data_IF_673707284284
#
_entry.id   IF_673707284284
#
_cell.length_a   1.000
_cell.length_b   1.000
_cell.length_c   1.000
_cell.angle_alpha   90.00
_cell.angle_beta   90.00
_cell.angle_gamma   90.00
#
_symmetry.space_group_name_H-M   'P 1'
#
loop_
_entity.id
_entity.type
_entity.pdbx_description
1 polymer ?
#
# COMPACT_ATOMS: atom_id res chain seq x y z
N UNK A 1 3.66 -18.59 13.14
CA UNK A 1 3.34 -18.79 11.60
C UNK A 1 3.55 -17.47 11.18
N UNK A 2 4.01 -15.84 11.86
CA UNK A 2 4.15 -14.87 11.36
C UNK A 2 5.26 -15.51 11.19
N UNK A 3 6.46 -15.53 12.21
CA UNK A 3 8.06 -15.66 11.84
C UNK A 3 8.49 -16.70 10.56
N UNK A 4 7.80 -17.97 10.00
CA UNK A 4 7.49 -18.39 9.11
C UNK A 4 7.04 -17.63 8.14
N UNK A 5 6.28 -16.86 8.16
CA UNK A 5 6.21 -16.25 6.62
C UNK A 5 6.78 -14.98 6.38
N UNK A 6 7.42 -14.48 7.62
CA UNK A 6 8.44 -13.45 7.52
C UNK A 6 9.59 -13.84 6.85
N UNK A 7 10.15 -15.16 7.37
CA UNK A 7 11.40 -15.84 7.09
C UNK A 7 11.80 -16.48 5.83
N UNK A 8 10.42 -16.79 5.39
CA UNK A 8 9.90 -17.26 3.69
C UNK A 8 10.39 -16.10 3.02
N UNK A 9 10.29 -14.71 3.14
CA UNK A 9 10.39 -13.29 2.14
C UNK A 9 11.69 -13.19 2.62
N UNK A 10 12.18 -13.32 3.69
CA UNK A 10 13.57 -12.67 4.31
C UNK A 10 14.34 -12.41 3.05
N UNK A 11 15.38 -11.44 2.31
CA UNK A 11 16.08 -11.67 1.45
C UNK A 11 15.89 -11.96 0.35
N UNK A 12 14.89 -12.07 -0.21
CA UNK A 12 14.30 -12.29 -1.76
C UNK A 12 13.94 -10.88 -2.53
N UNK A 13 15.14 -10.70 -3.53
CA UNK A 13 14.44 -9.69 -4.16
C UNK A 13 13.04 -9.38 -5.40
N UNK A 14 12.90 -8.71 -4.88
CA UNK A 14 11.84 -7.70 -4.99
C UNK A 14 10.27 -8.65 -4.51
N UNK A 15 10.22 -8.68 -3.53
CA UNK A 15 9.21 -9.76 -2.83
C UNK A 15 9.56 -9.25 -1.18
N UNK A 16 8.66 -8.98 -0.85
CA UNK A 16 8.40 -8.52 0.61
C UNK A 16 7.11 -9.41 1.33
N UNK A 17 7.25 -9.54 2.23
CA UNK A 17 6.22 -10.58 3.36
C UNK A 17 5.82 -9.15 4.71
N UNK A 18 4.57 -9.19 4.97
CA UNK A 18 4.16 -8.51 6.33
C UNK A 18 3.37 -9.21 7.10
N UNK A 19 2.88 -9.03 7.87
CA UNK A 19 1.52 -9.37 9.28
C UNK A 19 0.94 -8.66 9.37
N UNK A 20 -0.37 -8.75 9.39
CA UNK A 20 -1.37 -7.70 10.07
C UNK A 20 -2.33 -8.06 10.99
N UNK A 21 -2.79 -7.55 11.91
CA UNK A 21 -3.77 -8.51 12.88
C UNK A 21 -4.79 -8.65 11.93
N UNK A 22 -5.88 -9.38 12.35
CA UNK A 22 -6.99 -9.86 11.59
C UNK A 22 -8.11 -8.64 12.02
N UNK A 23 -8.37 -8.26 12.70
CA UNK A 23 -9.33 -6.32 12.43
C UNK A 23 -9.19 -6.13 11.37
N UNK A 24 -7.20 -5.48 10.99
CA UNK A 24 -6.71 -4.95 9.93
C UNK A 24 -7.24 -5.45 8.72
N UNK A 25 -6.90 -7.03 8.97
CA UNK A 25 -7.13 -7.61 7.52
C UNK A 25 -8.45 -7.43 7.00
N UNK A 26 -9.33 -8.19 7.74
CA UNK A 26 -11.06 -7.61 7.76
C UNK A 26 -11.42 -6.17 7.00
N UNK A 27 -10.57 -4.94 7.69
CA UNK A 27 -11.29 -3.68 7.31
C UNK A 27 -10.75 -3.08 6.15
N UNK A 28 -8.95 -3.61 5.92
CA UNK A 28 -8.53 -3.71 4.42
C UNK A 28 -9.51 -3.94 3.15
N UNK A 29 -9.84 -5.47 3.55
CA UNK A 29 -10.42 -6.58 2.24
C UNK A 29 -11.88 -5.56 2.16
N UNK A 30 -12.41 -5.46 3.08
CA UNK A 30 -14.02 -4.80 3.15
C UNK A 30 -14.13 -3.88 2.60
N UNK A 31 -13.20 -2.52 2.99
CA UNK A 31 -13.05 -0.82 2.54
C UNK A 31 -12.91 -0.73 1.21
N UNK A 32 -11.78 -1.77 0.80
CA UNK A 32 -10.94 -1.88 -0.70
C UNK A 32 -12.21 -2.32 -2.01
N UNK A 33 -13.08 -3.39 -1.08
CA UNK A 33 -14.32 -3.82 -2.01
C UNK A 33 -15.28 -2.47 -2.45
N UNK A 34 -15.37 -1.90 -1.16
CA UNK A 34 -16.49 -0.67 -1.48
C UNK A 34 -15.92 0.58 -2.23
N UNK A 35 -14.35 0.78 -1.54
CA UNK A 35 -13.71 1.98 -2.34
C UNK A 35 -12.48 1.31 -3.15
N UNK A 36 -12.27 1.09 -4.29
CA UNK A 36 -11.61 0.34 -5.16
C UNK A 36 -10.26 1.19 -5.76
N UNK A 37 -10.50 2.63 -5.47
CA UNK A 37 -9.32 3.10 -6.08
C UNK A 37 -8.49 4.01 -4.75
N UNK A 38 -7.24 3.78 -4.83
CA UNK A 38 -6.71 5.06 -4.11
C UNK A 38 -5.30 5.84 -4.72
N UNK A 39 -4.63 6.38 -4.01
CA UNK A 39 -3.47 6.75 -4.42
C UNK A 39 -2.23 6.99 -3.19
N UNK A 40 -0.65 6.86 -3.91
CA UNK A 40 0.08 6.31 -2.56
C UNK A 40 1.71 7.15 -3.33
N UNK A 41 1.89 8.00 -2.92
CA UNK A 41 2.74 8.84 -2.99
C UNK A 41 4.19 8.20 -2.53
N UNK A 42 5.45 8.40 -3.68
CA UNK A 42 6.57 7.61 -3.06
C UNK A 42 7.55 8.84 -3.63
N UNK A 43 8.05 9.22 -2.20
CA UNK A 43 9.13 10.14 -2.28
C UNK A 43 10.96 10.08 -2.22
N UNK A 44 10.86 11.10 -2.62
CA UNK A 44 12.68 10.41 -3.69
C UNK A 44 13.01 11.93 -2.83
N UNK A 45 14.96 12.36 -2.72
CA UNK A 45 15.34 13.45 -2.91
C UNK A 45 14.25 14.87 -3.94
N UNK A 46 14.62 14.41 -5.42
CA UNK A 46 14.40 15.22 -6.25
C UNK A 46 12.72 15.43 -6.50
N UNK A 47 11.54 14.90 -5.40
CA UNK A 47 10.22 14.87 -5.56
C UNK A 47 9.79 13.89 -5.04
N UNK A 48 8.71 13.70 -5.28
CA UNK A 48 8.01 12.27 -5.28
C UNK A 48 7.24 12.21 -7.10
N UNK A 49 7.10 10.32 -7.24
CA UNK A 49 5.78 10.42 -8.20
C UNK A 49 4.56 9.27 -7.14
N UNK A 50 3.47 9.62 -8.02
CA UNK A 50 2.16 9.31 -7.20
C UNK A 50 1.79 7.60 -8.17
N UNK A 51 1.87 6.34 -7.16
CA UNK A 51 0.94 4.98 -7.80
C UNK A 51 -0.19 5.47 -7.95
N UNK A 52 -1.34 5.12 -8.58
CA UNK A 52 -2.78 4.56 -8.14
C UNK A 52 -2.61 3.29 -7.63
N UNK A 53 -3.71 2.80 -6.95
CA UNK A 53 -4.13 1.44 -6.60
C UNK A 53 -5.24 1.42 -6.70
N UNK A 54 -5.28 -0.09 -7.67
CA UNK A 54 -6.91 -0.41 -7.95
C UNK A 54 -7.15 -2.03 -7.21
N UNK A 55 -7.86 -2.34 -6.33
CA UNK A 55 -8.14 -3.31 -5.72
C UNK A 55 -9.03 -4.84 -7.04
N UNK A 56 -8.27 -5.71 -6.19
CA UNK A 56 -9.19 -6.63 -7.48
C UNK A 56 -9.59 -7.92 -6.93
N UNK A 57 -10.52 -8.67 -6.43
CA UNK A 57 -11.18 -8.75 -5.31
C UNK A 57 -10.75 -10.50 -5.83
N UNK A 58 -10.77 -11.26 -4.59
CA UNK A 58 -10.84 -11.35 -2.97
C UNK A 58 -9.49 -10.41 -2.65
N UNK A 59 -8.84 -10.19 -2.59
CA UNK A 59 -7.77 -9.65 -2.03
C UNK A 59 -6.62 -9.16 -2.98
N UNK A 60 -6.35 -8.73 -4.37
CA UNK A 60 -5.31 -8.36 -4.63
C UNK A 60 -5.24 -6.63 -5.09
N UNK A 61 -4.29 -6.07 -5.05
CA UNK A 61 -4.05 -4.80 -5.47
C UNK A 61 -2.87 -4.40 -6.30
N UNK A 62 -3.13 -3.84 -7.58
CA UNK A 62 -2.68 -3.22 -8.53
C UNK A 62 -2.09 -2.02 -8.40
N UNK A 63 -0.99 -1.66 -8.59
CA UNK A 63 -0.31 -0.30 -8.14
C UNK A 63 0.35 0.15 -9.54
N UNK A 64 0.13 1.07 -10.33
CA UNK A 64 0.81 1.81 -11.09
C UNK A 64 0.66 3.37 -11.48
N UNK A 65 1.95 3.55 -12.58
CA UNK A 65 2.58 4.95 -12.16
C UNK A 65 0.97 6.09 -12.84
N UNK A 66 0.55 6.58 -11.75
CA UNK A 66 -0.98 7.61 -12.10
C UNK A 66 -0.97 8.31 -13.09
N UNK A 67 0.30 8.86 -13.70
CA UNK A 67 0.12 9.38 -14.84
C UNK A 67 -0.23 9.35 -16.18
N UNK A 68 0.83 7.35 -15.96
CA UNK A 68 0.56 6.64 -17.28
C UNK A 68 -1.03 5.97 -17.01
N UNK A 69 -1.16 5.62 -15.94
CA UNK A 69 -3.14 5.11 -15.98
C UNK A 69 -3.95 6.38 -16.21
N UNK A 70 -3.90 7.59 -15.80
CA UNK A 70 -4.53 9.15 -16.85
C UNK A 70 -4.61 9.21 -18.50
N UNK A 71 -3.18 8.58 -18.50
CA UNK A 71 -3.60 8.67 -20.32
C UNK A 71 -4.10 7.26 -20.71
N UNK A 72 -3.50 5.82 -20.16
CA UNK A 72 -3.98 5.12 -20.47
C UNK A 72 -4.13 3.73 -20.13
N UNK A 73 -5.48 3.58 -18.88
CA UNK A 73 -5.47 2.58 -18.26
C UNK A 73 -5.39 1.30 -18.41
N UNK A 74 -5.38 1.22 -19.34
CA UNK A 74 -5.47 -0.54 -20.34
C UNK A 74 -4.20 -0.74 -20.64
N UNK A 75 -3.24 0.10 -20.51
CA UNK A 75 -1.54 -0.03 -20.94
C UNK A 75 -0.76 0.34 -19.78
N UNK A 76 -1.36 1.19 -18.88
CA UNK A 76 -0.92 0.90 -17.60
C UNK A 76 0.05 0.22 -16.95
N UNK A 77 1.21 -0.48 -16.55
CA UNK A 77 1.56 -1.38 -16.28
C UNK A 77 2.19 -1.14 -14.56
N UNK A 78 1.70 -2.58 -13.54
CA UNK A 78 1.79 -2.19 -12.40
C UNK A 78 3.32 -2.07 -12.18
N UNK A 79 3.43 -1.49 -11.27
CA UNK A 79 4.73 -1.29 -10.67
C UNK A 79 5.00 -2.02 -9.32
N UNK A 80 4.03 -2.33 -8.76
CA UNK A 80 4.09 -2.74 -7.02
C UNK A 80 2.10 -3.73 -7.57
N UNK A 81 2.90 -4.92 -6.62
CA UNK A 81 1.13 -5.25 -6.47
C UNK A 81 1.31 -5.87 -4.96
N UNK A 82 0.10 -6.24 -4.35
CA UNK A 82 0.13 -6.88 -2.87
C UNK A 82 -1.24 -7.47 -2.76
N UNK A 83 -1.21 -8.73 -2.17
CA UNK A 83 -2.23 -9.38 -1.46
C UNK A 83 -2.38 -9.64 -0.26
N UNK A 84 -3.41 -9.63 0.33
CA UNK A 84 -3.57 -9.74 1.68
C UNK A 84 -4.97 -11.09 1.51
N UNK A 85 -4.27 -12.24 2.54
CA UNK A 85 -4.75 -13.64 2.80
C UNK A 85 -5.53 -13.66 4.27
N UNK A 86 -6.34 -13.86 4.42
CA UNK A 86 -7.55 -13.96 5.57
C UNK A 86 -7.46 -15.15 5.47
N UNK A 87 -7.38 -16.46 5.27
CA UNK A 87 -7.82 -17.37 5.94
C UNK A 87 -7.02 -17.95 7.54
N UNK A 88 -6.41 -17.31 7.95
CA UNK A 88 -5.50 -17.26 9.37
C UNK A 88 -6.69 -16.51 10.46
N UNK A 89 -7.25 -15.29 9.86
CA UNK A 89 -7.47 -14.30 10.45
C UNK A 89 -8.46 -15.58 12.39
N UNK A 90 -9.85 -16.19 11.52
CA UNK A 90 -10.38 -16.82 12.78
C UNK A 90 -9.80 -17.91 13.24
N UNK A 91 -8.79 -18.04 13.07
CA UNK A 91 -8.02 -19.18 13.86
C UNK A 91 -6.87 -18.59 14.58
N UNK A 92 -6.20 -17.84 14.29
CA UNK A 92 -4.87 -16.90 14.49
C UNK A 92 -4.82 -15.56 14.77
N UNK A 93 -6.13 -14.81 14.27
CA UNK A 93 -5.95 -13.80 14.48
C UNK A 93 -4.79 -12.43 13.62
N UNK A 94 -4.32 -13.45 12.17
CA UNK A 94 -3.49 -12.63 11.74
C UNK A 94 -3.89 -12.75 10.27
N UNK A 95 -3.67 -11.44 9.58
CA UNK A 95 -3.66 -11.56 8.22
C UNK A 95 -2.07 -11.84 7.51
N UNK A 96 -2.08 -12.10 6.21
CA UNK A 96 -0.72 -12.61 5.92
C UNK A 96 -0.78 -11.27 4.62
N UNK A 97 0.36 -10.76 4.53
CA UNK A 97 0.33 -9.50 3.14
C UNK A 97 1.96 -10.11 2.54
N UNK A 98 2.10 -10.25 1.24
CA UNK A 98 3.10 -10.27 -0.05
C UNK A 98 2.88 -9.05 -0.84
N UNK A 99 3.97 -8.67 -0.77
CA UNK A 99 4.73 -7.46 -1.50
C UNK A 99 5.59 -7.85 -2.89
N UNK A 100 5.02 -7.63 -3.95
CA UNK A 100 5.42 -7.76 -4.91
C UNK A 100 5.96 -6.41 -6.03
N UNK A 101 7.64 -6.07 -6.22
CA UNK A 101 7.98 -5.18 -6.96
C UNK A 101 8.50 -5.50 -8.63
N UNK A 102 7.11 -4.86 -9.36
CA UNK A 102 7.61 -5.51 -10.67
C UNK A 102 8.48 -4.81 -11.41
N UNK A 103 8.74 -3.41 -11.14
CA UNK A 103 9.71 -2.81 -11.85
C UNK A 103 10.85 -2.02 -10.93
N UNK A 104 11.99 -2.58 -11.65
CA UNK A 104 13.41 -2.33 -11.29
C UNK A 104 13.85 -0.72 -10.88
N UNK A 105 12.56 -0.09 -11.09
CA UNK A 105 12.76 1.54 -10.61
C UNK A 105 12.29 2.11 -9.42
N UNK A 106 11.57 1.05 -8.80
CA UNK A 106 11.29 0.75 -7.22
C UNK A 106 11.85 0.03 -6.39
N UNK A 107 12.52 0.60 -5.48
CA UNK A 107 13.59 0.15 -4.35
C UNK A 107 12.50 -0.92 -3.45
N UNK A 108 12.84 -2.25 -3.02
CA UNK A 108 11.93 -2.95 -2.38
C UNK A 108 11.80 -2.15 -1.49
N UNK A 109 12.28 -1.83 -0.49
CA UNK A 109 11.33 -0.89 0.76
C UNK A 109 10.90 0.14 0.03
N UNK A 110 10.88 0.58 -0.84
CA UNK A 110 10.18 1.92 -1.26
C UNK A 110 8.61 1.47 -1.19
N UNK A 111 8.90 0.42 -1.79
CA UNK A 111 7.74 -0.92 -2.37
C UNK A 111 6.72 -1.33 -0.93
N UNK A 112 7.32 -1.80 0.21
CA UNK A 112 6.67 -2.08 1.14
C UNK A 112 6.38 -1.04 1.82
N UNK A 113 6.74 -0.10 2.16
CA UNK A 113 6.90 1.24 2.67
C UNK A 113 5.08 2.01 1.95
N UNK A 114 5.28 1.83 0.83
CA UNK A 114 3.98 2.19 0.04
C UNK A 114 3.00 1.35 0.19
N UNK A 115 3.07 -0.19 0.80
CA UNK A 115 2.01 -1.23 0.64
C UNK A 115 1.67 -0.63 1.98
N UNK A 116 2.73 -0.38 3.12
CA UNK A 116 2.27 -0.02 4.74
C UNK A 116 1.62 0.71 5.22
N UNK A 117 1.70 1.94 3.96
CA UNK A 117 0.78 3.23 3.84
C UNK A 117 -0.43 2.87 3.47
N UNK A 118 -0.38 1.98 2.60
CA UNK A 118 -2.06 1.79 1.81
C UNK A 118 -3.37 1.07 2.61
N UNK A 119 -2.21 -0.27 3.22
CA UNK A 119 -2.76 -1.21 4.34
C UNK A 119 -3.51 -0.32 5.61
N UNK A 120 -2.33 0.89 5.89
CA UNK A 120 -3.00 1.75 7.23
C UNK A 120 -4.40 2.60 6.58
N UNK A 121 -3.66 3.13 5.35
CA UNK A 121 -5.02 4.18 5.00
C UNK A 121 -6.80 3.29 4.60
N UNK A 122 -6.29 2.27 4.16
CA UNK A 122 -7.60 1.40 4.49
C UNK A 122 -7.93 0.87 6.27
N UNK A 123 -6.82 -0.09 6.57
CA UNK A 123 -7.14 -0.04 7.78
C UNK A 123 -7.17 0.50 9.38
N UNK A 124 -7.01 1.47 9.26
CA UNK A 124 -7.47 2.60 10.28
C UNK A 124 -8.45 3.76 10.19
N UNK A 125 -9.23 3.76 10.75
CA UNK A 125 -10.83 4.48 10.34
C UNK A 125 -10.37 5.90 10.06
N UNK A 126 -9.41 7.16 10.72
CA UNK A 126 -9.31 7.85 10.78
C UNK A 126 -8.26 7.90 9.67
N UNK A 127 -7.91 7.19 8.72
CA UNK A 127 -7.04 7.38 7.76
C UNK A 127 -7.99 6.87 6.27
N UNK A 128 -8.67 6.06 6.88
CA UNK A 128 -9.65 5.91 5.88
C UNK A 128 -10.89 7.14 4.91
N UNK A 129 -10.59 7.93 5.55
CA UNK A 129 -11.47 9.50 5.41
C UNK A 129 -11.31 9.89 4.05
N UNK A 130 -9.87 9.72 3.51
CA UNK A 130 -9.32 10.15 2.39
C UNK A 130 -9.88 9.03 1.46
N UNK A 131 -9.23 8.03 2.06
CA UNK A 131 -9.79 6.88 0.78
C UNK A 131 -11.14 6.80 0.34
N UNK A 132 -12.28 7.05 1.40
CA UNK A 132 -13.37 7.21 0.76
C UNK A 132 -13.54 8.59 0.28
N UNK A 133 -13.45 9.44 0.53
CA UNK A 133 -13.50 10.79 -0.24
C UNK A 133 -12.88 10.35 -1.62
N UNK A 134 -11.79 10.16 -1.66
CA UNK A 134 -11.49 9.84 -3.13
C UNK A 134 -12.35 9.12 -4.05
N UNK A 135 -12.94 7.77 -3.11
CA UNK A 135 -13.66 6.75 -4.22
C UNK A 135 -14.92 7.27 -4.28
N UNK A 136 -16.14 8.28 -3.52
CA UNK A 136 -17.34 8.58 -2.80
C UNK A 136 -17.72 10.15 -2.83
N UNK A 137 -16.66 10.89 -2.99
CA UNK A 137 -16.73 12.25 -2.71
C UNK A 137 -15.22 13.43 -3.28
N UNK A 138 -15.03 12.93 -4.61
CA UNK A 138 -13.62 13.46 -5.01
C UNK A 138 -13.31 15.02 -5.28
N UNK A 139 -14.69 15.72 -4.96
CA UNK A 139 -15.05 16.64 -4.49
C UNK A 139 -14.16 17.46 -3.47
N UNK A 140 -14.36 16.82 -2.61
CA UNK A 140 -13.67 16.94 -1.05
C UNK A 140 -12.60 16.45 -0.77
N UNK A 141 -11.82 15.83 -1.73
CA UNK A 141 -10.40 15.22 -1.90
C UNK A 141 -9.37 16.41 -2.09
N UNK A 142 -8.61 16.54 -1.30
CA UNK A 142 -8.11 17.25 -1.53
C UNK A 142 -6.25 16.93 -2.00
N UNK A 143 -6.03 16.99 -3.18
CA UNK A 143 -5.15 15.88 -3.64
C UNK A 143 -3.09 16.33 -3.03
N UNK A 144 -2.83 17.77 -2.93
CA UNK A 144 -1.76 18.67 -2.70
C UNK A 144 -1.77 18.36 -0.89
N UNK A 145 -2.54 18.17 -0.44
CA UNK A 145 -2.93 18.16 1.36
C UNK A 145 -2.74 16.89 1.70
N UNK A 146 -3.09 15.88 0.77
CA UNK A 146 -2.92 14.38 0.99
C UNK A 146 -1.78 14.21 0.89
N UNK A 147 -1.02 14.66 -0.11
CA UNK A 147 0.81 14.10 -0.29
C UNK A 147 1.55 15.22 0.49
N UNK A 148 0.98 16.12 0.82
CA UNK A 148 2.21 17.07 2.08
C UNK A 148 2.14 15.98 2.91
N UNK A 149 0.52 15.75 3.51
CA UNK A 149 1.28 14.69 4.93
C UNK A 149 1.51 13.34 4.54
N UNK A 150 1.36 12.85 3.50
CA UNK A 150 2.10 11.60 3.37
C UNK A 150 3.68 11.70 3.38
N UNK A 151 4.45 12.85 2.90
CA UNK A 151 5.65 13.14 3.03
C UNK A 151 6.15 13.31 4.39
N UNK A 152 5.19 13.80 5.86
CA UNK A 152 5.67 14.05 6.82
C UNK A 152 5.87 12.60 7.61
N UNK A 153 4.80 11.55 7.13
CA UNK A 153 5.05 9.98 7.19
C UNK A 153 5.96 9.59 7.15
N UNK A 154 6.49 9.59 5.24
CA UNK A 154 7.70 9.23 4.59
C UNK A 154 9.03 9.70 5.22
N UNK A 155 9.31 10.76 5.75
CA UNK A 155 10.10 11.74 6.45
C UNK A 155 10.34 10.73 7.95
N UNK A 156 9.38 10.89 8.21
CA UNK A 156 9.90 9.91 10.07
C UNK A 156 10.05 9.09 10.13
N UNK A 157 9.69 7.71 9.18
CA UNK A 157 9.75 6.30 8.72
C UNK A 157 11.12 6.30 8.37
N UNK A 158 11.84 6.61 7.54
CA UNK A 158 13.30 7.42 6.81
C UNK A 158 14.22 7.37 8.11
N UNK A 159 13.90 8.75 9.32
CA UNK A 159 14.87 9.24 10.25
C UNK A 159 14.74 7.91 11.04
N UNK A 160 13.74 7.60 11.63
CA UNK A 160 13.90 6.32 12.49
C UNK A 160 14.53 5.53 12.23
N UNK A 161 14.96 4.53 10.81
CA UNK A 161 15.72 3.93 10.45
C UNK A 161 16.78 4.01 10.55
N UNK A 162 17.52 5.39 10.60
CA UNK A 162 18.39 5.64 10.34
C UNK A 162 19.48 5.80 11.72
N UNK A 163 18.58 5.32 12.94
CA UNK A 163 19.36 5.98 14.37
C UNK A 163 19.99 4.13 14.56
N UNK A 164 20.08 3.60 13.88
CA UNK A 164 20.30 1.77 14.45
C UNK A 164 21.10 1.52 13.45
N UNK A 165 22.41 2.28 12.95
CA UNK A 165 23.55 2.16 12.29
C UNK A 165 24.54 2.62 13.33
#
# INVERSE_FOLDING_TARGET
VQDLWLGYHEGKDHMDGTVIDGKTAKSVLSRAALCPFFIQPIFREDGYFTLVSQFQSPGHFLLAYLEDYKMDPARAQPLITFSVFDDLVDTFDIGLVRVDVINKGIEDDEGLRCVNSLLDAYGKDELFTSVHAFNKKPESFDFDDYVAQQNQIWMTDRNGKSSDE
#
